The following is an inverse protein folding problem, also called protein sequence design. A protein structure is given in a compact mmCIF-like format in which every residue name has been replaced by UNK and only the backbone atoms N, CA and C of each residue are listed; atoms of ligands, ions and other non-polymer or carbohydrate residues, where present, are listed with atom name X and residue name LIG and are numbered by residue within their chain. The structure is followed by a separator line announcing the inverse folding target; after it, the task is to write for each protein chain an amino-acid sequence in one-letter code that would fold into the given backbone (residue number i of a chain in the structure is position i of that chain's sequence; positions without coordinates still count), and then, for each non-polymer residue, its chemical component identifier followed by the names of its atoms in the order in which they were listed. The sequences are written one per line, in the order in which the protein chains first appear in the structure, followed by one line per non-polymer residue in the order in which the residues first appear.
data_IF_993609705505
#
_entry.id   IF_993609705505
#
_cell.length_a   1.000
_cell.length_b   1.000
_cell.length_c   1.000
_cell.angle_alpha   90.00
_cell.angle_beta   90.00
_cell.angle_gamma   90.00
#
_symmetry.space_group_name_H-M   'P 1'
#
loop_
_entity.id
_entity.type
_entity.pdbx_description
1 polymer ?
#
# COMPACT_ATOMS: atom_id res chain seq x y z
N UNK A 1 -12.81 12.21 -8.59
CA UNK A 1 -12.86 10.90 -7.94
C UNK A 1 -14.01 9.80 -7.90
N UNK A 2 -14.12 9.02 -8.26
CA UNK A 2 -15.30 8.38 -7.96
C UNK A 2 -15.29 7.11 -6.28
N UNK A 3 -16.10 8.18 -5.70
CA UNK A 3 -16.00 7.59 -4.34
C UNK A 3 -16.73 6.61 -4.36
N UNK A 4 -17.83 5.59 -5.17
CA UNK A 4 -18.73 4.64 -5.08
C UNK A 4 -17.23 3.25 -5.45
N UNK A 5 -17.54 3.88 -6.46
CA UNK A 5 -15.83 2.69 -7.21
C UNK A 5 -14.99 2.72 -6.47
N UNK A 6 -14.44 3.71 -6.05
CA UNK A 6 -13.21 3.35 -4.80
C UNK A 6 -13.78 2.71 -3.25
N UNK A 7 -14.83 3.18 -2.94
CA UNK A 7 -15.29 1.99 -2.12
C UNK A 7 -15.67 0.54 -2.03
N UNK A 8 -16.06 0.38 -3.70
CA UNK A 8 -16.11 -1.24 -4.36
C UNK A 8 -15.02 -1.88 -4.02
N UNK A 9 -13.86 -1.16 -5.21
CA UNK A 9 -12.58 -1.88 -5.60
C UNK A 9 -11.66 -1.53 -3.95
N UNK A 10 -12.16 -1.06 -2.81
CA UNK A 10 -11.18 -0.78 -1.51
C UNK A 10 -11.70 -2.07 -0.88
N UNK A 11 -13.15 -2.72 -0.92
CA UNK A 11 -13.66 -3.67 -0.15
C UNK A 11 -13.02 -5.27 -0.69
N UNK A 12 -12.43 -4.74 -1.63
CA UNK A 12 -11.85 -6.07 -2.26
C UNK A 12 -10.26 -6.50 -1.34
N UNK A 13 -9.87 -5.14 -0.78
CA UNK A 13 -8.45 -5.47 -0.46
C UNK A 13 -8.99 -5.30 1.34
N UNK A 14 -9.03 -6.02 1.74
CA UNK A 14 -9.92 -5.65 3.52
C UNK A 14 -8.83 -5.89 4.18
N UNK A 15 -8.29 -4.79 5.09
CA UNK A 15 -7.70 -4.93 6.58
C UNK A 15 -7.53 -6.12 6.97
N UNK A 16 -6.30 -6.78 7.46
CA UNK A 16 -6.71 -7.74 8.89
C UNK A 16 -7.00 -7.39 10.06
N UNK A 17 -7.85 -8.30 10.41
CA UNK A 17 -8.44 -7.87 11.52
C UNK A 17 -7.10 -7.81 12.81
N UNK A 18 -6.66 -6.88 13.58
CA UNK A 18 -5.60 -6.78 14.66
C UNK A 18 -4.28 -6.78 13.96
N UNK A 19 -4.20 -6.14 12.67
CA UNK A 19 -3.30 -6.12 11.99
C UNK A 19 -2.97 -4.50 12.53
N UNK A 20 -1.79 -4.60 13.08
CA UNK A 20 -1.09 -3.14 12.84
C UNK A 20 0.38 -2.71 12.12
N UNK A 21 0.61 -2.21 11.29
CA UNK A 21 1.61 -1.98 10.36
C UNK A 21 1.95 -0.52 10.56
N UNK A 22 3.46 -0.56 10.77
CA UNK A 22 4.34 0.75 11.22
C UNK A 22 4.84 0.71 9.22
N UNK A 23 4.80 2.46 9.07
CA UNK A 23 5.81 2.83 7.74
C UNK A 23 7.19 3.14 8.36
N UNK A 24 7.99 2.11 7.88
CA UNK A 24 9.54 2.59 8.38
C UNK A 24 10.29 3.29 7.30
N UNK A 25 11.55 3.51 7.59
CA UNK A 25 12.52 3.97 6.76
C UNK A 25 12.53 3.52 5.70
N UNK A 26 12.16 2.39 5.58
CA UNK A 26 11.89 1.98 3.91
C UNK A 26 10.29 1.46 3.52
N UNK A 27 9.75 2.48 3.98
CA UNK A 27 7.98 2.21 3.77
C UNK A 27 7.34 1.25 4.45
N UNK A 28 6.51 0.66 4.03
CA UNK A 28 6.15 -0.78 4.86
C UNK A 28 6.81 -2.24 4.34
N UNK A 29 7.24 -2.89 5.24
CA UNK A 29 7.64 -4.17 4.95
C UNK A 29 6.86 -5.20 6.06
N UNK A 30 6.73 -6.26 5.08
CA UNK A 30 5.90 -7.47 5.91
C UNK A 30 6.27 -8.69 5.20
N UNK A 31 5.23 -9.68 5.66
CA UNK A 31 5.06 -10.75 5.03
C UNK A 31 3.89 -10.41 3.74
N UNK A 32 4.24 -10.80 2.63
CA UNK A 32 3.42 -10.59 1.00
C UNK A 32 1.79 -10.89 1.71
N UNK A 33 1.30 -11.55 2.45
CA UNK A 33 -0.05 -11.97 2.33
C UNK A 33 -0.53 -11.18 2.90
N UNK A 34 -0.18 -9.98 3.62
CA UNK A 34 -0.27 -9.05 5.09
C UNK A 34 -0.47 -7.58 4.30
N UNK A 35 0.14 -7.84 2.98
CA UNK A 35 0.62 -6.76 2.35
C UNK A 35 -0.42 -6.05 1.26
N UNK A 36 -1.35 -6.97 0.41
CA UNK A 36 -2.19 -6.66 -0.25
C UNK A 36 -3.01 -5.13 -0.15
N UNK A 37 -3.50 -5.40 1.43
CA UNK A 37 -4.73 -4.04 1.93
C UNK A 37 -3.93 -2.61 1.98
N UNK A 38 -2.34 -2.34 2.13
CA UNK A 38 -1.21 -2.07 2.01
C UNK A 38 -1.05 -1.20 0.71
N UNK A 39 -0.57 -2.25 -0.35
CA UNK A 39 -0.48 -1.79 -1.75
C UNK A 39 -1.23 -1.03 -2.34
N UNK A 40 -2.73 -1.27 -1.95
CA UNK A 40 -3.74 -0.66 -2.76
C UNK A 40 -3.84 0.92 -2.34
N UNK A 41 -3.82 1.31 -0.55
CA UNK A 41 -3.82 2.35 -0.37
C UNK A 41 -2.87 3.06 -0.85
N UNK A 42 -1.52 1.93 -1.15
CA UNK A 42 -0.20 3.41 -1.32
C UNK A 42 -0.70 3.64 -3.09
N UNK A 43 -1.30 3.04 -3.71
CA UNK A 43 -1.89 3.42 -5.14
C UNK A 43 -2.20 4.96 -4.93
N UNK A 44 -3.36 4.50 -4.17
CA UNK A 44 -4.27 5.71 -3.56
C UNK A 44 -3.29 7.17 -3.19
N UNK A 45 -2.50 6.90 -2.57
CA UNK A 45 -2.00 8.32 -1.68
C UNK A 45 -0.77 8.75 -2.53
N UNK A 46 -0.17 7.80 -3.49
CA UNK A 46 0.49 8.20 -4.60
C UNK A 46 -0.54 9.27 -6.07
N UNK A 47 -1.24 8.91 -5.85
CA UNK A 47 -2.42 10.02 -6.78
C UNK A 47 -2.65 10.93 -6.20
N UNK A 48 -2.91 10.78 -4.56
CA UNK A 48 -3.07 12.28 -3.72
C UNK A 48 -1.57 13.21 -3.89
N UNK A 49 -0.98 12.15 -3.45
CA UNK A 49 0.48 13.32 -3.46
C UNK A 49 0.76 14.02 -5.00
N UNK A 50 0.34 12.93 -5.80
CA UNK A 50 1.06 13.44 -7.11
C UNK A 50 -0.33 14.72 -7.35
N UNK A 51 -0.79 14.61 -7.47
CA UNK A 51 -1.97 16.03 -7.45
C UNK A 51 -1.84 16.65 -6.41
N UNK A 52 -1.57 16.77 -5.38
CA UNK A 52 -0.74 17.68 -4.18
C UNK A 52 0.39 18.67 -4.93
N UNK A 53 1.46 17.92 -5.20
CA UNK A 53 2.21 18.68 -5.77
C UNK A 53 3.12 18.85 -7.55
N UNK A 54 1.71 18.35 -8.01
CA UNK A 54 1.67 18.58 -9.39
C UNK A 54 3.40 17.59 -10.02
N UNK A 55 3.51 16.88 -9.08
CA UNK A 55 4.31 16.04 -10.18
C UNK A 55 4.09 14.60 -10.16
N UNK A 56 5.16 14.32 -10.65
CA UNK A 56 5.00 12.36 -11.49
C UNK A 56 5.75 11.76 -9.71
N UNK A 57 4.97 10.58 -8.96
CA UNK A 57 5.15 9.79 -8.08
C UNK A 57 5.30 8.41 -7.97
N UNK A 58 6.91 8.00 -8.05
CA UNK A 58 6.98 7.02 -8.00
C UNK A 58 6.67 5.82 -6.81
N UNK A 59 5.69 4.19 -6.89
CA UNK A 59 5.91 3.41 -6.17
C UNK A 59 6.82 2.22 -6.44
N UNK A 60 7.86 1.74 -5.58
CA UNK A 60 8.46 0.89 -5.52
C UNK A 60 7.85 -0.23 -4.76
N UNK A 61 7.72 -1.20 -4.95
CA UNK A 61 7.16 -2.48 -4.61
C UNK A 61 8.64 -3.37 -4.64
N UNK A 62 9.11 -3.47 -3.41
CA UNK A 62 10.64 -4.74 -3.08
C UNK A 62 10.37 -4.40 -1.17
N UNK A 63 11.31 -5.95 -1.41
CA UNK A 63 11.97 -6.30 -0.15
C UNK A 63 13.09 -6.04 0.00
N UNK A 64 13.79 -5.70 -0.76
CA UNK A 64 15.12 -5.70 -1.05
C UNK A 64 15.98 -6.89 -0.45
N UNK A 65 16.47 -6.94 0.91
CA UNK A 65 17.51 -7.96 0.73
C UNK A 65 16.41 -8.98 1.47
N UNK A 66 15.49 -8.43 1.75
CA UNK A 66 14.46 -9.44 2.80
C UNK A 66 14.30 -11.08 1.92
N UNK A 67 14.15 -12.00 3.00
CA UNK A 67 13.82 -13.30 2.44
C UNK A 67 12.67 -13.17 1.51
N UNK A 68 12.20 -14.06 0.52
CA UNK A 68 10.97 -14.84 -0.55
C UNK A 68 9.88 -14.67 0.52
N UNK A 69 10.17 -15.99 1.60
CA UNK A 69 9.16 -15.99 2.81
C UNK A 69 10.13 -16.23 3.66
N UNK A 70 9.11 -15.35 5.25
CA UNK A 70 9.91 -15.34 6.31
C UNK A 70 9.76 -16.51 6.83
N UNK A 71 10.97 -17.35 7.32
CA UNK A 71 10.68 -18.61 8.24
C UNK A 71 10.69 -18.30 9.43
#
# INVERSE_FOLDING_TARGET
MDFEALRKCSALHPKPAGLALQYGTAGFRSRAEQLDHVVFRMGLLAVLRSRAVTATIGVMVTASHNPETMV
#
